data_IF_276194761211
#
_entry.id   IF_276194761211
#
_cell.length_a   1.000
_cell.length_b   1.000
_cell.length_c   1.000
_cell.angle_alpha   90.00
_cell.angle_beta   90.00
_cell.angle_gamma   90.00
#
_symmetry.space_group_name_H-M   'P 1'
#
loop_
_entity.id
_entity.type
_entity.pdbx_description
1 polymer ?
#
# COMPACT_ATOMS: atom_id res chain seq x y z
N UNK A 1 -10.63 3.87 1.32
CA UNK A 1 -11.09 3.31 2.12
C UNK A 1 -11.24 1.65 1.82
N UNK A 2 -10.81 1.32 0.93
CA UNK A 2 -10.76 0.12 0.28
C UNK A 2 -9.25 -0.36 1.24
N UNK A 3 -8.27 0.23 1.11
CA UNK A 3 -6.58 0.03 1.62
C UNK A 3 -6.53 0.15 2.90
N UNK A 4 -7.12 1.10 3.54
CA UNK A 4 -7.47 1.48 4.79
C UNK A 4 -8.30 -0.32 5.61
N UNK A 5 -9.05 -0.70 4.76
CA UNK A 5 -9.81 -1.90 4.88
C UNK A 5 -8.58 -2.47 5.31
N UNK A 6 -7.37 -3.35 4.30
CA UNK A 6 -6.40 -4.17 4.20
C UNK A 6 -5.30 -3.76 5.30
N UNK A 7 -5.24 -2.65 5.50
CA UNK A 7 -4.42 -1.83 6.84
C UNK A 7 -4.76 -2.31 8.16
N UNK A 8 -6.10 -2.24 8.55
CA UNK A 8 -6.51 -2.38 9.15
C UNK A 8 -6.76 -4.18 9.53
N UNK A 9 -6.98 -4.61 8.69
CA UNK A 9 -7.03 -6.64 8.92
C UNK A 9 -5.71 -6.74 9.17
N UNK A 10 -4.58 -6.55 8.55
CA UNK A 10 -3.07 -6.41 8.76
C UNK A 10 -2.91 -6.53 10.50
N UNK A 11 -3.42 -5.16 10.40
CA UNK A 11 -2.78 -4.56 11.89
C UNK A 11 -3.73 -5.71 13.14
N UNK A 12 -5.34 -5.50 13.07
CA UNK A 12 -5.33 -6.43 13.97
C UNK A 12 -5.66 -8.08 13.78
N UNK A 13 -5.34 -8.39 12.69
CA UNK A 13 -5.08 -10.09 12.52
C UNK A 13 -3.41 -10.55 13.24
N UNK A 14 -2.47 -9.81 12.57
CA UNK A 14 -1.37 -9.81 13.44
C UNK A 14 -0.79 -9.09 14.82
N UNK A 15 -1.48 -8.26 15.24
CA UNK A 15 -0.94 -7.88 16.12
C UNK A 15 -1.72 -9.25 17.45
N UNK A 16 -2.96 -9.59 17.04
CA UNK A 16 -3.52 -10.99 18.25
C UNK A 16 -2.53 -12.07 17.92
N UNK A 17 -1.86 -12.50 16.51
CA UNK A 17 -1.04 -13.79 16.57
C UNK A 17 -0.52 -13.86 17.31
N UNK A 18 0.38 -12.78 17.68
CA UNK A 18 1.48 -13.06 18.73
C UNK A 18 1.26 -12.56 19.73
N UNK A 19 -0.04 -13.20 20.73
CA UNK A 19 0.21 -13.05 22.07
C UNK A 19 1.26 -13.88 22.82
N UNK A 20 2.18 -13.98 23.77
CA UNK A 20 2.87 -14.50 24.39
C UNK A 20 2.10 -15.74 25.51
N UNK A 21 2.76 -16.91 25.12
CA UNK A 21 1.93 -17.99 26.17
C UNK A 21 0.84 -18.45 25.22
N UNK A 22 0.65 -18.87 24.10
CA UNK A 22 -0.96 -18.77 23.94
C UNK A 22 -0.07 -19.52 22.15
N UNK A 23 -0.51 -20.63 21.92
CA UNK A 23 -0.27 -21.31 20.58
C UNK A 23 -1.83 -20.96 19.97
N UNK A 24 -1.97 -20.66 19.03
CA UNK A 24 -2.85 -19.99 18.18
C UNK A 24 -3.17 -20.72 16.90
N UNK A 25 -3.97 -21.87 17.23
CA UNK A 25 -4.46 -22.77 16.20
C UNK A 25 -5.10 -22.04 14.67
N UNK A 26 -5.38 -21.10 14.92
CA UNK A 26 -5.92 -20.37 13.88
C UNK A 26 -5.15 -20.18 13.20
N UNK A 27 -3.81 -19.43 13.91
CA UNK A 27 -2.75 -18.91 13.11
C UNK A 27 -1.89 -20.21 11.99
N UNK A 28 -2.76 -20.70 10.81
CA UNK A 28 -2.08 -21.06 10.09
C UNK A 28 -1.28 -20.61 8.73
N UNK A 29 -1.08 -21.79 7.62
CA UNK A 29 -0.55 -21.63 6.46
C UNK A 29 -1.36 -20.98 6.03
N UNK A 30 -2.73 -21.11 5.95
CA UNK A 30 -3.30 -20.25 4.94
C UNK A 30 -4.26 -18.90 5.03
N UNK A 31 -3.64 -18.65 6.71
CA UNK A 31 -4.05 -17.26 7.26
C UNK A 31 -3.13 -16.01 7.02
N UNK A 32 -1.49 -16.45 7.00
CA UNK A 32 -0.36 -16.64 6.74
C UNK A 32 -0.29 -15.64 5.24
N UNK A 33 -0.88 -16.66 4.22
CA UNK A 33 -0.65 -16.43 2.97
C UNK A 33 -1.88 -15.48 2.67
N UNK A 34 -3.10 -15.36 2.79
CA UNK A 34 -3.83 -14.46 2.69
C UNK A 34 -3.26 -12.62 3.51
N UNK A 35 -2.61 -12.56 4.26
CA UNK A 35 -1.96 -12.02 4.61
C UNK A 35 -0.67 -11.19 4.19
N UNK A 36 0.03 -12.25 3.37
CA UNK A 36 0.74 -12.01 2.30
C UNK A 36 -0.17 -11.13 1.04
N UNK A 37 -1.28 -11.55 0.80
CA UNK A 37 -1.81 -11.08 -0.67
C UNK A 37 -2.28 -9.71 0.43
N UNK A 38 -2.85 -9.95 1.50
CA UNK A 38 -3.16 -7.90 1.80
C UNK A 38 -1.62 -7.36 2.04
N UNK A 39 -0.58 -7.63 1.83
CA UNK A 39 0.35 -6.72 2.50
C UNK A 39 0.87 -6.35 0.78
N UNK A 40 0.82 -7.44 -0.05
CA UNK A 40 1.27 -6.99 -1.51
C UNK A 40 0.40 -6.11 -2.17
N UNK A 41 -1.17 -6.19 -2.01
CA UNK A 41 -2.22 -5.24 -2.68
C UNK A 41 -1.73 -3.70 -1.66
N UNK A 42 -1.32 -3.80 -0.10
CA UNK A 42 -0.90 -2.74 0.37
C UNK A 42 0.64 -1.34 -0.13
N UNK A 43 1.18 -2.19 -0.74
CA UNK A 43 2.99 -2.04 -1.11
C UNK A 43 2.82 -1.67 -2.66
N UNK A 44 1.24 -2.29 -3.77
CA UNK A 44 1.14 -2.15 -4.87
C UNK A 44 0.41 -0.60 -5.03
N UNK A 45 -0.37 -0.26 -4.10
CA UNK A 45 -1.55 1.03 -4.38
C UNK A 45 -1.07 2.24 -3.57
N UNK A 46 0.33 1.77 -2.57
CA UNK A 46 1.15 2.73 -2.04
C UNK A 46 1.97 2.87 -2.15
N UNK A 47 2.77 2.36 -3.21
CA UNK A 47 4.34 2.40 -3.25
C UNK A 47 4.41 2.11 -4.34
N UNK A 48 4.13 1.18 -5.50
CA UNK A 48 4.61 1.12 -6.63
C UNK A 48 3.69 1.53 -7.55
N UNK A 49 2.25 1.82 -7.40
CA UNK A 49 1.62 2.71 -8.27
C UNK A 49 1.95 4.39 -8.51
N UNK A 50 1.83 4.82 -7.03
CA UNK A 50 2.62 6.25 -7.33
C UNK A 50 3.59 6.42 -7.97
N UNK A 51 4.70 5.91 -7.48
CA UNK A 51 6.05 5.53 -8.63
C UNK A 51 5.97 5.58 -9.66
N UNK A 52 5.11 4.54 -10.13
CA UNK A 52 4.86 4.31 -11.75
C UNK A 52 3.98 5.67 -12.22
N UNK A 53 3.34 6.08 -11.60
CA UNK A 53 2.68 7.45 -12.03
C UNK A 53 3.34 8.54 -12.08
N UNK A 54 4.25 8.58 -11.25
CA UNK A 54 5.26 9.58 -10.81
C UNK A 54 6.25 9.82 -12.38
N UNK A 55 6.91 8.09 -12.62
CA UNK A 55 8.06 8.17 -13.53
C UNK A 55 7.11 8.41 -15.05
N UNK A 56 5.92 8.11 -15.42
CA UNK A 56 5.41 8.15 -16.08
C UNK A 56 4.98 9.59 -16.33
N UNK A 57 5.03 10.48 -15.31
CA UNK A 57 4.89 11.62 -15.87
C UNK A 57 5.45 12.14 -15.84
N UNK A 58 6.51 12.38 -15.40
CA UNK A 58 7.95 12.93 -15.22
C UNK A 58 8.40 12.44 -16.67
N UNK A 59 8.46 11.15 -17.83
CA UNK A 59 8.80 10.63 -19.05
C UNK A 59 7.88 11.43 -19.93
N UNK A 60 6.62 11.37 -20.15
CA UNK A 60 5.70 12.07 -21.21
C UNK A 60 5.65 13.51 -20.76
N UNK A 61 5.56 14.17 -20.04
CA UNK A 61 4.94 15.62 -20.01
C UNK A 61 6.04 16.47 -20.39
N UNK A 62 5.96 17.12 -21.10
CA UNK A 62 6.94 18.46 -21.85
C UNK A 62 6.99 18.95 -20.33
N UNK A 63 8.52 19.65 -20.64
CA UNK A 63 8.78 20.65 -19.47
C UNK A 63 8.15 22.08 -19.15
N UNK A 64 7.74 22.19 -20.63
CA UNK A 64 6.75 23.81 -20.59
C UNK A 64 5.69 23.52 -19.99
N UNK A 65 5.23 22.81 -20.31
CA UNK A 65 4.05 21.89 -19.83
C UNK A 65 3.54 21.87 -18.20
N UNK A 66 5.08 21.03 -17.73
CA UNK A 66 4.75 20.98 -16.19
C UNK A 66 4.84 22.34 -15.78
N UNK A 67 6.09 23.22 -16.10
CA UNK A 67 6.20 24.74 -15.38
C UNK A 67 4.53 25.11 -15.29
N UNK A 68 3.97 25.55 -16.49
CA UNK A 68 2.61 25.76 -16.73
C UNK A 68 1.32 25.44 -15.49
N UNK A 69 2.08 23.71 -15.06
CA UNK A 69 0.63 22.99 -14.15
C UNK A 69 1.65 23.42 -12.89
N UNK A 70 2.68 23.46 -12.84
CA UNK A 70 3.30 24.13 -11.05
C UNK A 70 2.96 25.58 -11.02
N UNK A 71 3.32 26.32 -11.80
CA UNK A 71 2.34 28.23 -11.70
C UNK A 71 0.82 27.91 -11.42
N UNK A 72 0.44 26.90 -12.11
CA UNK A 72 -1.43 26.87 -11.88
C UNK A 72 -1.90 26.41 -10.75
N UNK A 73 -0.87 25.17 -10.01
CA UNK A 73 -1.22 24.40 -8.73
C UNK A 73 -0.92 25.50 -7.02
N UNK A 74 -0.12 26.38 -7.49
CA UNK A 74 -0.09 27.44 -7.20
C UNK A 74 1.18 26.86 -5.52
N UNK A 75 2.42 26.90 -6.18
CA UNK A 75 3.71 27.15 -4.75
C UNK A 75 4.06 28.74 -5.13
#
# INVERSE_FOLDING_TARGET
>A
VKIQQALDLLRVVGNNAVHPGIIDFDDNEEVALKMFQALNLIADEMITKPKEIDELYQSVMPEQAKVHIQNRDGK
#
